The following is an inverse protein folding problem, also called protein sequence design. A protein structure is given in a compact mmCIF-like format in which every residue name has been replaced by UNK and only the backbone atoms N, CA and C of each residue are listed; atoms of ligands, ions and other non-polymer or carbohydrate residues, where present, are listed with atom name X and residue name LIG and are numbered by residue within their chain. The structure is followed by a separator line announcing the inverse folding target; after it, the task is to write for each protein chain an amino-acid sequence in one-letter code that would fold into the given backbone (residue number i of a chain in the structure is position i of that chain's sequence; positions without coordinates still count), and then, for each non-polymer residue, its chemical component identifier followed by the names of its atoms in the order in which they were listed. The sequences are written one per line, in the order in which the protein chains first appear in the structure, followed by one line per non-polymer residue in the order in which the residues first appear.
data_IF_109829892840
#
_entry.id   IF_109829892840
#
_cell.length_a   1.000
_cell.length_b   1.000
_cell.length_c   1.000
_cell.angle_alpha   90.00
_cell.angle_beta   90.00
_cell.angle_gamma   90.00
#
_symmetry.space_group_name_H-M   'P 1'
#
loop_
_entity.id
_entity.type
_entity.pdbx_description
1 polymer ?
#
# COMPACT_ATOMS: atom_id res chain seq x y z
N UNK A 1 7.31 1.73 -5.94
CA UNK A 1 6.19 1.33 -7.02
C UNK A 1 6.96 1.25 -8.42
N UNK A 2 7.76 2.17 -8.37
CA UNK A 2 8.37 2.32 -9.82
C UNK A 2 8.89 1.85 -10.99
N UNK A 3 9.38 0.18 -10.55
CA UNK A 3 9.72 -0.68 -11.58
C UNK A 3 8.59 -1.20 -12.01
N UNK A 4 7.28 -1.11 -11.28
CA UNK A 4 5.63 -1.83 -12.08
C UNK A 4 5.48 -0.83 -12.95
N UNK A 5 5.31 0.66 -12.52
CA UNK A 5 5.33 1.38 -13.27
C UNK A 5 5.72 2.26 -14.34
N UNK A 6 7.37 1.57 -14.42
CA UNK A 6 8.45 1.34 -15.86
C UNK A 6 7.81 0.49 -16.46
N UNK A 7 7.27 -0.36 -16.36
CA UNK A 7 6.68 -2.08 -16.80
C UNK A 7 5.09 -1.51 -17.77
N UNK A 8 4.34 -0.47 -17.52
CA UNK A 8 3.53 -0.32 -17.62
C UNK A 8 2.15 -0.84 -17.14
N UNK A 9 2.26 -1.39 -16.15
CA UNK A 9 1.14 -1.34 -15.17
C UNK A 9 0.51 -0.12 -14.20
N UNK A 10 -0.84 0.03 -14.73
CA UNK A 10 -1.03 1.09 -14.01
C UNK A 10 -1.56 1.22 -12.73
N UNK A 11 -1.27 2.61 -12.54
CA UNK A 11 -1.70 2.64 -10.72
C UNK A 11 -3.13 3.24 -10.30
N UNK A 12 -4.24 2.31 -10.11
CA UNK A 12 -5.11 2.97 -9.62
C UNK A 12 -4.96 3.52 -8.51
N UNK A 13 -4.43 3.02 -7.45
CA UNK A 13 -4.43 4.36 -6.64
C UNK A 13 -2.52 4.44 -5.64
N UNK A 14 -2.10 5.90 -5.49
CA UNK A 14 -0.67 6.24 -5.83
C UNK A 14 -0.51 5.84 -4.27
N UNK A 15 0.99 5.90 -4.08
CA UNK A 15 1.74 5.13 -2.77
C UNK A 15 1.10 5.90 -2.03
N UNK A 16 0.77 5.55 -0.69
CA UNK A 16 0.54 6.40 0.28
C UNK A 16 0.80 5.85 1.45
N UNK A 17 0.80 7.20 2.75
CA UNK A 17 1.27 6.53 4.04
C UNK A 17 -0.04 6.69 4.86
N UNK A 18 -0.78 5.30 5.88
CA UNK A 18 -2.23 5.73 6.24
C UNK A 18 -1.64 5.48 8.08
N UNK A 19 -2.85 6.26 8.32
CA UNK A 19 -1.89 6.69 9.95
C UNK A 19 -2.06 5.51 10.76
N UNK A 20 -2.62 4.79 10.60
CA UNK A 20 -3.02 2.91 11.13
C UNK A 20 -2.09 2.18 10.59
N UNK A 21 -0.71 2.85 10.26
CA UNK A 21 0.65 1.84 10.13
C UNK A 21 0.67 1.19 8.59
N UNK A 22 0.25 1.33 7.74
CA UNK A 22 0.36 0.97 6.63
C UNK A 22 0.70 2.14 5.45
N UNK A 23 1.89 1.81 4.60
CA UNK A 23 2.09 2.64 3.21
C UNK A 23 1.50 1.08 1.93
N UNK A 24 1.05 1.70 1.39
CA UNK A 24 0.64 1.27 0.25
C UNK A 24 0.33 1.82 -0.71
N UNK A 25 -0.14 1.28 -2.04
CA UNK A 25 -0.24 1.29 -3.47
C UNK A 25 -0.96 -0.28 -4.00
N UNK A 26 -2.09 0.56 -4.80
CA UNK A 26 -2.92 -0.01 -5.73
C UNK A 26 -2.85 -0.28 -7.10
N UNK A 27 -1.92 -1.44 -7.27
CA UNK A 27 -1.70 -1.74 -8.82
C UNK A 27 -3.41 -2.35 -9.76
N UNK A 28 -3.47 -1.99 -11.09
CA UNK A 28 -4.14 -3.00 -11.93
C UNK A 28 -3.45 -3.99 -12.40
N UNK A 29 -3.84 -5.30 -11.94
CA UNK A 29 -2.75 -6.38 -12.64
C UNK A 29 -3.42 -7.35 -13.39
N UNK A 30 -3.02 -8.16 -14.01
CA UNK A 30 -3.49 -8.84 -15.71
C UNK A 30 -5.09 -8.99 -14.91
N UNK A 31 -6.29 -9.24 -16.51
CA UNK A 31 -7.25 -9.44 -16.27
C UNK A 31 -8.32 -8.83 -15.12
N UNK A 32 -8.03 -7.55 -14.64
CA UNK A 32 -8.13 -6.72 -13.94
C UNK A 32 -8.64 -6.97 -12.33
N UNK A 33 -7.60 -7.96 -12.12
CA UNK A 33 -7.65 -7.95 -10.57
C UNK A 33 -6.61 -6.97 -10.15
N UNK A 34 -7.13 -6.09 -8.83
CA UNK A 34 -6.46 -5.30 -7.48
C UNK A 34 -5.60 -6.03 -6.62
N UNK A 35 -4.35 -5.37 -7.51
CA UNK A 35 -2.95 -5.51 -6.59
C UNK A 35 -2.86 -4.74 -5.49
N UNK A 36 -2.86 -5.19 -4.23
CA UNK A 36 -3.00 -4.24 -3.25
C UNK A 36 -1.14 -4.80 -2.19
N UNK A 37 -0.40 -3.24 -2.71
CA UNK A 37 1.30 -3.75 -2.00
C UNK A 37 1.80 -3.07 -0.94
N UNK A 38 1.56 -3.88 0.15
CA UNK A 38 1.76 -2.94 1.26
C UNK A 38 2.86 -3.42 2.05
N UNK A 39 2.99 -2.22 2.62
CA UNK A 39 4.29 -1.79 3.75
C UNK A 39 3.71 -1.62 5.16
N UNK A 40 4.07 -2.24 6.21
CA UNK A 40 3.99 -1.98 7.24
C UNK A 40 4.78 -0.65 8.00
N UNK A 41 4.26 0.06 8.23
CA UNK A 41 4.96 1.46 8.76
C UNK A 41 4.48 1.88 10.35
N UNK A 42 5.35 2.33 11.15
CA UNK A 42 4.40 3.08 12.58
C UNK A 42 3.19 3.47 12.45
N UNK A 43 2.39 3.41 13.01
CA UNK A 43 1.14 3.83 13.45
C UNK A 43 0.77 5.29 14.27
N UNK A 44 0.27 6.24 13.36
CA UNK A 44 0.15 7.35 14.18
C UNK A 44 -0.39 7.36 15.52
N UNK A 45 0.06 7.92 16.98
CA UNK A 45 -0.17 8.05 17.93
C UNK A 45 -2.08 7.52 18.49
N UNK A 46 -3.01 8.03 17.59
CA UNK A 46 -4.68 7.59 18.06
C UNK A 46 -4.77 6.34 17.57
N UNK A 47 -3.84 5.54 16.68
CA UNK A 47 -3.71 4.17 16.07
C UNK A 47 -2.92 3.12 16.84
N UNK A 48 -2.34 3.67 17.81
CA UNK A 48 -0.86 2.92 18.45
C UNK A 48 -1.26 1.72 19.30
N UNK A 49 -2.74 2.13 20.31
CA UNK A 49 -2.95 0.63 20.97
C UNK A 49 -3.71 -0.67 20.05
N UNK A 50 -4.72 -0.71 18.52
CA UNK A 50 -4.70 -1.37 17.42
C UNK A 50 -3.78 -1.97 17.07
N UNK A 51 -2.50 -1.91 16.81
CA UNK A 51 -1.34 -2.29 15.92
C UNK A 51 -0.55 -3.36 17.17
N UNK A 52 -0.74 -4.66 16.27
CA UNK A 52 -0.03 -5.60 16.88
C UNK A 52 1.12 -6.38 15.79
N UNK A 53 2.09 -6.06 15.82
CA UNK A 53 3.15 -6.82 15.18
C UNK A 53 3.07 -8.16 15.45
N UNK A 54 3.14 -9.61 14.53
CA UNK A 54 2.94 -10.76 14.87
C UNK A 54 4.11 -11.45 14.98
#
# INVERSE_FOLDING_TARGET
VDRLLAAGIEEVQPLRDEPFGQRHAVLLGPDGMLLDVIQPIPPAPEYAAQFRET
#
